data_IF_960360891548
#
_entry.id   IF_960360891548
#
_cell.length_a   1.000
_cell.length_b   1.000
_cell.length_c   1.000
_cell.angle_alpha   90.00
_cell.angle_beta   90.00
_cell.angle_gamma   90.00
#
_symmetry.space_group_name_H-M   'P 1'
#
loop_
_entity.id
_entity.type
_entity.pdbx_description
1 polymer ?
#
# COMPACT_ATOMS: atom_id res chain seq x y z
N UNK A 1 -17.11 -30.07 -1.49
CA UNK A 1 -18.13 -28.90 -1.11
C UNK A 1 -19.66 -29.35 -1.52
N UNK A 2 -20.29 -30.26 -0.45
CA UNK A 2 -21.12 -31.12 -0.49
C UNK A 2 -22.28 -30.53 -0.63
N UNK A 3 -22.73 -29.95 0.65
CA UNK A 3 -23.83 -28.99 0.50
C UNK A 3 -23.74 -27.47 0.19
N UNK A 4 -24.20 -26.64 -0.88
CA UNK A 4 -24.29 -25.54 -1.90
C UNK A 4 -24.84 -24.39 -0.65
N UNK A 5 -24.38 -24.66 0.95
CA UNK A 5 -25.17 -23.67 1.62
C UNK A 5 -24.06 -22.70 2.44
N UNK A 6 -24.38 -21.72 1.94
CA UNK A 6 -23.23 -20.80 2.98
C UNK A 6 -23.40 -20.79 4.71
N UNK A 7 -22.61 -21.26 5.42
CA UNK A 7 -22.52 -21.68 6.86
C UNK A 7 -22.08 -20.53 7.45
N UNK A 8 -22.53 -19.51 8.62
CA UNK A 8 -22.36 -18.89 9.32
C UNK A 8 -20.96 -19.69 10.70
N UNK A 9 -20.02 -19.83 10.42
CA UNK A 9 -18.70 -20.51 10.82
C UNK A 9 -18.59 -19.90 12.54
N UNK A 10 -19.24 -18.75 13.47
CA UNK A 10 -19.45 -18.25 14.55
C UNK A 10 -20.25 -19.38 15.14
N UNK A 11 -21.46 -19.10 14.57
CA UNK A 11 -22.64 -19.72 14.86
C UNK A 11 -23.07 -21.13 15.15
N UNK A 12 -22.02 -21.82 14.10
CA UNK A 12 -21.68 -23.17 14.25
C UNK A 12 -20.88 -23.73 15.77
N UNK A 13 -19.91 -22.75 15.46
CA UNK A 13 -18.72 -23.01 16.86
C UNK A 13 -19.13 -22.68 18.34
N UNK A 14 -20.62 -22.04 18.14
CA UNK A 14 -21.18 -21.55 19.92
C UNK A 14 -22.38 -23.11 19.98
N UNK A 15 -23.11 -23.07 18.51
CA UNK A 15 -23.56 -24.51 18.79
C UNK A 15 -23.14 -25.76 19.45
N UNK A 16 -21.75 -25.77 18.74
CA UNK A 16 -20.45 -26.84 19.11
C UNK A 16 -20.44 -26.79 20.70
N UNK A 17 -20.00 -25.43 20.84
CA UNK A 17 -19.23 -24.98 22.43
C UNK A 17 -20.77 -25.48 23.26
N UNK A 18 -22.15 -25.03 23.09
CA UNK A 18 -23.23 -24.79 23.60
C UNK A 18 -23.65 -26.68 24.06
N UNK A 19 -23.62 -27.62 22.54
CA UNK A 19 -23.48 -29.15 23.01
C UNK A 19 -22.82 -29.68 23.55
N UNK A 20 -21.50 -29.68 23.59
CA UNK A 20 -20.53 -29.78 24.34
C UNK A 20 -20.70 -29.64 26.12
N UNK A 21 -21.01 -28.20 26.07
CA UNK A 21 -21.32 -28.02 27.81
C UNK A 21 -22.51 -28.88 28.42
N UNK A 22 -23.06 -29.05 27.82
CA UNK A 22 -24.40 -30.02 27.98
C UNK A 22 -23.78 -31.52 27.93
N UNK A 23 -23.07 -31.51 27.04
CA UNK A 23 -22.72 -33.61 27.23
C UNK A 23 -22.11 -33.57 28.27
N UNK A 24 -21.19 -32.70 28.58
CA UNK A 24 -20.13 -32.72 29.28
C UNK A 24 -20.76 -32.60 31.04
N UNK A 25 -21.71 -32.32 31.38
CA UNK A 25 -22.60 -32.24 32.48
C UNK A 25 -23.34 -33.76 32.75
N UNK A 26 -24.06 -34.27 31.16
CA UNK A 26 -24.06 -36.05 31.49
C UNK A 26 -23.50 -36.83 31.42
N UNK A 27 -21.81 -36.38 31.27
CA UNK A 27 -20.98 -37.08 31.51
C UNK A 27 -20.46 -37.62 29.72
N UNK A 28 -20.78 -36.96 28.90
CA UNK A 28 -20.59 -37.43 27.52
C UNK A 28 -19.39 -36.76 27.29
N UNK A 29 -17.91 -38.17 26.44
CA UNK A 29 -17.10 -37.10 25.41
C UNK A 29 -17.53 -36.02 24.62
N UNK A 30 -16.75 -35.32 24.47
CA UNK A 30 -16.22 -34.27 23.52
C UNK A 30 -16.58 -34.64 22.22
N UNK A 31 -18.17 -33.69 21.66
CA UNK A 31 -18.92 -34.34 20.41
C UNK A 31 -18.25 -32.92 19.41
N UNK A 32 -18.18 -33.32 18.01
CA UNK A 32 -17.77 -32.58 17.11
C UNK A 32 -18.74 -32.66 15.76
N UNK A 33 -18.98 -31.98 15.04
CA UNK A 33 -19.76 -32.49 13.79
C UNK A 33 -18.80 -32.73 13.28
N UNK A 34 -19.56 -34.24 12.52
CA UNK A 34 -18.54 -34.75 11.27
C UNK A 34 -19.14 -35.04 9.79
N UNK A 35 -18.28 -34.05 9.06
CA UNK A 35 -18.28 -33.94 7.59
C UNK A 35 -18.55 -35.19 7.03
N UNK A 36 -18.40 -36.44 7.42
CA UNK A 36 -18.66 -37.89 6.66
C UNK A 36 -19.74 -38.13 7.06
N UNK A 37 -20.49 -38.16 7.94
CA UNK A 37 -21.85 -38.25 8.09
C UNK A 37 -22.80 -37.41 8.05
N UNK A 38 -22.57 -36.20 8.05
CA UNK A 38 -23.39 -35.13 7.10
C UNK A 38 -23.76 -35.40 6.03
N UNK A 39 -22.26 -35.52 5.35
CA UNK A 39 -22.46 -36.28 3.77
C UNK A 39 -22.57 -37.24 3.53
N UNK A 40 -22.95 -38.28 3.93
CA UNK A 40 -23.36 -39.58 3.92
C UNK A 40 -25.32 -39.06 4.32
N UNK A 41 -25.82 -38.54 5.33
CA UNK A 41 -27.37 -38.54 5.53
C UNK A 41 -27.63 -37.66 4.33
N UNK A 42 -26.66 -36.61 3.62
CA UNK A 42 -27.33 -35.64 2.60
C UNK A 42 -27.28 -36.75 1.56
N UNK A 43 -26.06 -37.70 0.95
CA UNK A 43 -26.46 -38.31 -0.20
C UNK A 43 -27.53 -39.45 -0.85
N UNK A 44 -28.03 -39.52 0.77
CA UNK A 44 -28.84 -40.66 1.05
C UNK A 44 -30.68 -39.86 0.96
N UNK A 45 -30.41 -38.76 1.01
CA UNK A 45 -31.36 -37.95 0.86
C UNK A 45 -32.28 -36.85 2.35
N UNK A 46 -31.69 -37.06 3.03
CA UNK A 46 -31.92 -36.21 4.10
C UNK A 46 -31.52 -34.94 4.10
N UNK A 47 -32.75 -34.48 3.56
CA UNK A 47 -32.62 -32.35 3.55
C UNK A 47 -33.13 -31.69 4.75
N UNK A 48 -33.57 -32.48 5.87
CA UNK A 48 -34.28 -31.89 6.92
C UNK A 48 -33.48 -32.06 8.35
N UNK A 49 -33.75 -31.69 9.07
CA UNK A 49 -33.04 -31.79 10.95
C UNK A 49 -33.96 -32.77 11.65
N UNK A 50 -35.15 -33.97 10.44
CA UNK A 50 -35.31 -34.78 11.16
C UNK A 50 -35.24 -36.10 11.31
N UNK A 51 -34.21 -36.14 10.40
CA UNK A 51 -32.83 -37.37 10.76
C UNK A 51 -32.00 -37.43 11.43
N UNK A 52 -31.41 -35.94 12.15
CA UNK A 52 -30.31 -35.97 12.80
C UNK A 52 -31.13 -36.11 14.31
N UNK A 53 -32.42 -35.59 14.67
CA UNK A 53 -33.62 -35.95 15.48
C UNK A 53 -33.95 -37.34 15.88
N UNK A 54 -34.20 -37.95 14.54
CA UNK A 54 -34.40 -39.73 14.86
C UNK A 54 -32.94 -40.64 15.64
N UNK A 55 -31.76 -40.28 14.70
CA UNK A 55 -31.12 -40.78 15.09
C UNK A 55 -30.19 -40.26 16.90
N UNK A 56 -30.35 -39.17 17.16
CA UNK A 56 -30.57 -38.84 18.72
C UNK A 56 -31.58 -39.45 19.61
N UNK A 57 -32.84 -39.87 18.84
CA UNK A 57 -33.39 -40.71 19.77
C UNK A 57 -32.93 -41.71 19.68
N UNK A 58 -32.60 -42.51 18.44
CA UNK A 58 -32.20 -43.62 18.09
C UNK A 58 -31.30 -44.15 19.40
N UNK A 59 -30.30 -43.09 19.61
CA UNK A 59 -29.04 -43.24 20.15
C UNK A 59 -29.48 -43.31 21.45
N UNK A 60 -30.33 -42.52 22.13
CA UNK A 60 -30.75 -42.05 23.78
C UNK A 60 -31.51 -43.27 23.69
N UNK A 61 -32.41 -43.84 23.06
CA UNK A 61 -32.76 -45.48 23.14
C UNK A 61 -32.14 -46.82 23.89
N UNK A 62 -30.85 -46.43 22.81
CA UNK A 62 -29.88 -47.12 23.08
C UNK A 62 -28.43 -47.17 24.00
N UNK A 63 -28.69 -46.01 24.33
CA UNK A 63 -28.18 -45.92 25.88
C UNK A 63 -29.27 -46.26 26.88
N UNK A 64 -30.56 -46.47 26.93
CA UNK A 64 -31.24 -47.09 28.10
C UNK A 64 -31.66 -48.68 27.96
N UNK A 65 -31.72 -49.21 26.78
CA UNK A 65 -31.68 -50.27 26.12
C UNK A 65 -30.11 -51.29 26.10
N UNK A 66 -29.41 -50.51 25.60
CA UNK A 66 -28.39 -50.89 24.88
C UNK A 66 -27.33 -52.07 25.26
N UNK A 67 -26.81 -52.16 26.30
CA UNK A 67 -25.95 -52.68 27.17
C UNK A 67 -26.48 -54.16 26.58
N UNK A 68 -27.44 -54.64 26.42
CA UNK A 68 -27.90 -56.33 25.81
C UNK A 68 -27.66 -56.31 24.74
N UNK A 69 -28.33 -55.19 23.81
CA UNK A 69 -28.48 -55.25 22.03
C UNK A 69 -27.08 -55.28 21.55
N UNK A 70 -26.04 -54.29 22.13
CA UNK A 70 -24.68 -54.15 21.87
C UNK A 70 -23.78 -56.10 21.42
N UNK A 71 -24.14 -56.31 22.55
CA UNK A 71 -23.63 -57.69 22.70
C UNK A 71 -24.13 -58.80 21.39
N UNK A 72 -25.21 -58.23 20.66
CA UNK A 72 -25.77 -59.59 19.81
C UNK A 72 -25.17 -58.94 18.63
N UNK A 73 -24.43 -58.08 18.07
CA UNK A 73 -23.41 -57.83 17.47
C UNK A 73 -22.05 -58.39 17.30
N UNK A 74 -22.11 -59.19 15.99
CA UNK A 74 -20.79 -59.75 15.97
C UNK A 74 -19.54 -59.51 15.85
N UNK A 75 -18.52 -59.31 16.80
CA UNK A 75 -17.23 -58.97 16.69
C UNK A 75 -16.97 -58.40 15.50
N UNK A 76 -16.59 -59.83 14.49
CA UNK A 76 -16.13 -59.52 12.89
C UNK A 76 -16.85 -58.35 12.39
N UNK A 77 -17.94 -58.16 12.28
CA UNK A 77 -18.85 -57.13 11.98
C UNK A 77 -18.40 -55.65 12.21
N UNK A 78 -18.09 -55.12 13.24
CA UNK A 78 -17.62 -54.52 14.31
C UNK A 78 -16.21 -54.11 13.74
N UNK A 79 -15.39 -55.27 13.43
CA UNK A 79 -13.69 -55.20 13.18
C UNK A 79 -13.47 -54.57 11.61
N UNK A 80 -14.59 -55.44 10.95
CA UNK A 80 -14.78 -54.84 9.39
C UNK A 80 -15.23 -53.54 9.12
N UNK A 81 -16.55 -52.91 10.28
CA UNK A 81 -16.57 -51.20 9.76
C UNK A 81 -15.40 -51.00 10.63
N UNK A 82 -14.98 -50.64 11.29
CA UNK A 82 -13.23 -50.33 11.48
C UNK A 82 -12.48 -49.94 10.76
N UNK A 83 -11.98 -51.44 10.22
CA UNK A 83 -11.10 -51.24 9.13
C UNK A 83 -11.30 -50.72 7.78
N UNK A 84 -12.60 -50.90 7.67
CA UNK A 84 -12.98 -50.35 6.42
C UNK A 84 -13.09 -48.65 6.51
N UNK A 85 -13.33 -48.04 7.77
CA UNK A 85 -13.55 -46.97 7.74
C UNK A 85 -11.52 -46.15 8.18
N UNK A 86 -11.06 -47.16 8.13
CA UNK A 86 -9.74 -46.19 8.77
C UNK A 86 -8.66 -46.58 7.04
N UNK A 87 -9.35 -47.62 6.18
CA UNK A 87 -9.05 -48.12 5.03
C UNK A 87 -9.51 -46.75 4.29
N UNK A 88 -11.02 -46.17 4.19
CA UNK A 88 -11.26 -45.08 3.51
C UNK A 88 -10.80 -43.77 3.71
N UNK A 89 -9.81 -43.67 5.35
CA UNK A 89 -9.87 -42.67 5.73
C UNK A 89 -8.10 -42.33 4.81
N UNK A 90 -7.36 -43.69 4.88
CA UNK A 90 -6.02 -43.45 4.10
C UNK A 90 -6.20 -43.21 3.21
N UNK A 91 -7.37 -43.55 1.83
CA UNK A 91 -7.16 -43.32 0.87
C UNK A 91 -7.74 -41.63 0.75
N UNK A 92 -8.68 -41.51 1.10
CA UNK A 92 -8.49 -39.96 1.00
C UNK A 92 -7.43 -38.99 1.39
N UNK A 93 -6.84 -39.21 2.89
CA UNK A 93 -5.43 -38.57 3.09
C UNK A 93 -4.14 -39.33 2.55
N UNK A 94 -4.24 -39.67 1.52
CA UNK A 94 -2.87 -40.35 1.17
C UNK A 94 -3.32 -40.12 -0.32
N UNK A 95 -3.71 -40.66 -0.77
CA UNK A 95 -4.38 -40.87 -2.33
C UNK A 95 -5.01 -39.45 -2.57
N UNK A 96 -6.11 -39.52 -2.55
CA UNK A 96 -7.13 -38.40 -3.10
C UNK A 96 -6.23 -36.83 -2.50
N UNK A 97 -6.01 -36.61 -1.43
CA UNK A 97 -4.96 -35.19 -0.86
C UNK A 97 -3.81 -34.86 -1.58
N UNK A 98 -3.52 -35.89 -2.49
CA UNK A 98 -1.92 -35.78 -3.17
C UNK A 98 -2.37 -34.72 -4.04
N UNK A 99 -3.22 -35.24 -5.04
CA UNK A 99 -3.86 -33.86 -6.06
C UNK A 99 -4.65 -32.64 -5.55
N UNK A 100 -4.73 -32.90 -4.45
CA UNK A 100 -5.25 -31.47 -3.90
C UNK A 100 -4.09 -30.35 -2.90
N UNK A 101 -3.40 -30.92 -2.16
CA UNK A 101 -2.65 -30.35 -1.02
C UNK A 101 -1.17 -29.92 -1.92
N UNK A 102 -0.46 -28.97 -1.53
CA UNK A 102 0.92 -28.74 -2.40
C UNK A 102 2.11 -29.61 -1.42
N UNK A 103 2.87 -29.75 -2.32
CA UNK A 103 4.19 -31.02 -2.13
C UNK A 103 4.29 -30.71 -0.37
N UNK A 104 4.73 -29.72 -0.15
CA UNK A 104 5.00 -29.61 1.24
C UNK A 104 3.80 -29.76 2.43
N UNK A 105 2.63 -29.86 2.32
CA UNK A 105 1.53 -29.92 3.36
C UNK A 105 1.32 -31.47 3.02
N UNK A 106 1.34 -32.39 1.99
CA UNK A 106 1.89 -33.75 1.88
C UNK A 106 2.63 -34.72 2.37
N UNK A 107 3.76 -34.20 2.38
CA UNK A 107 4.89 -34.85 3.26
C UNK A 107 4.45 -34.20 4.67
N UNK A 108 4.10 -33.08 5.24
CA UNK A 108 3.62 -32.98 6.66
C UNK A 108 2.11 -34.23 6.72
N UNK A 109 1.13 -34.30 5.94
CA UNK A 109 0.77 -35.62 6.28
C UNK A 109 1.36 -36.71 6.51
N UNK A 110 2.63 -37.19 5.52
CA UNK A 110 2.72 -38.77 5.63
C UNK A 110 3.55 -38.49 7.15
N UNK A 111 4.48 -37.25 7.44
CA UNK A 111 5.36 -37.26 8.67
C UNK A 111 4.46 -37.54 9.81
N UNK A 112 3.03 -37.02 9.97
CA UNK A 112 2.16 -37.08 11.22
C UNK A 112 1.43 -38.81 11.36
N UNK A 113 1.57 -39.34 10.07
CA UNK A 113 0.75 -40.65 10.08
C UNK A 113 2.25 -41.64 10.45
N UNK A 114 3.21 -41.23 10.18
CA UNK A 114 4.29 -41.72 10.48
C UNK A 114 4.44 -41.68 12.12
N UNK A 115 4.66 -40.80 12.56
CA UNK A 115 4.64 -40.31 14.25
C UNK A 115 3.41 -40.99 14.90
N UNK A 116 2.14 -41.05 13.93
CA UNK A 116 1.00 -41.92 15.10
C UNK A 116 0.96 -43.19 14.86
N UNK A 117 1.61 -43.86 13.74
CA UNK A 117 1.91 -45.12 13.91
C UNK A 117 2.30 -45.75 14.40
N UNK A 118 3.82 -45.12 14.80
CA UNK A 118 5.09 -45.74 16.12
C UNK A 118 5.32 -45.01 16.86
N UNK A 119 4.29 -44.29 17.93
CA UNK A 119 4.61 -42.96 18.65
C UNK A 119 3.22 -43.18 19.22
N UNK A 120 2.45 -42.75 18.69
CA UNK A 120 1.20 -42.84 19.56
C UNK A 120 0.00 -41.61 18.74
N UNK A 121 -0.78 -41.55 18.76
CA UNK A 121 -1.85 -40.28 18.35
C UNK A 121 -1.74 -39.11 19.21
N UNK A 122 -1.45 -39.36 20.04
CA UNK A 122 -1.25 -37.37 20.83
C UNK A 122 -0.43 -36.96 20.21
N UNK A 123 1.16 -37.82 20.30
CA UNK A 123 2.56 -36.99 20.18
C UNK A 123 2.47 -36.97 18.62
N UNK A 124 1.39 -37.57 18.00
CA UNK A 124 1.40 -37.38 16.29
C UNK A 124 0.84 -36.26 16.02
N UNK A 125 -0.54 -35.48 16.65
CA UNK A 125 -1.13 -34.57 16.78
C UNK A 125 -0.47 -33.43 16.79
N UNK A 126 0.71 -33.28 18.84
CA UNK A 126 1.63 -32.31 18.98
C UNK A 126 2.42 -31.76 17.74
N UNK A 127 3.18 -33.27 17.39
CA UNK A 127 4.59 -32.62 16.16
C UNK A 127 4.11 -32.23 14.92
N UNK A 128 2.53 -32.65 14.58
CA UNK A 128 1.95 -32.05 13.16
C UNK A 128 1.39 -30.56 13.60
N UNK A 129 1.29 -30.53 14.65
CA UNK A 129 0.63 -28.69 15.10
C UNK A 129 1.81 -28.07 15.21
N UNK A 130 3.25 -28.35 15.91
CA UNK A 130 4.17 -27.81 15.59
C UNK A 130 4.77 -27.32 14.72
N UNK A 131 4.79 -28.63 13.78
CA UNK A 131 5.64 -28.50 12.35
C UNK A 131 4.75 -27.43 11.19
N UNK A 132 3.26 -27.53 11.73
CA UNK A 132 2.74 -26.97 10.81
C UNK A 132 2.55 -25.26 11.39
N UNK A 133 3.26 -24.87 12.36
CA UNK A 133 3.16 -23.62 12.87
C UNK A 133 4.50 -23.19 12.64
N UNK A 134 5.73 -23.64 12.42
CA UNK A 134 6.37 -23.37 11.82
C UNK A 134 6.43 -23.39 10.76
N UNK A 135 5.97 -23.99 9.67
CA UNK A 135 6.12 -24.34 7.80
C UNK A 135 4.65 -22.63 7.71
N UNK A 136 3.73 -22.38 8.75
CA UNK A 136 2.70 -20.92 8.41
C UNK A 136 4.32 -20.12 8.93
N UNK A 137 4.46 -20.01 10.04
CA UNK A 137 6.04 -18.54 9.59
C UNK A 137 6.55 -18.58 9.10
N UNK A 138 7.05 -19.82 8.15
CA UNK A 138 8.66 -19.63 7.02
C UNK A 138 7.56 -19.31 5.86
N UNK A 139 6.40 -19.82 5.70
CA UNK A 139 5.36 -19.33 4.44
C UNK A 139 5.16 -17.82 4.69
N UNK A 140 4.61 -17.78 5.42
CA UNK A 140 4.14 -16.35 5.92
C UNK A 140 5.54 -15.12 6.35
N UNK A 141 6.66 -15.73 6.07
CA UNK A 141 7.81 -14.64 6.12
C UNK A 141 8.29 -14.38 5.04
N UNK A 142 7.85 -15.54 3.98
CA UNK A 142 8.13 -14.99 2.25
C UNK A 142 7.14 -14.55 1.80
N UNK A 143 6.28 -13.67 2.31
CA UNK A 143 4.93 -12.68 2.05
C UNK A 143 5.98 -11.36 1.21
N UNK A 144 5.98 -11.02 0.49
CA UNK A 144 6.69 -9.44 0.16
C UNK A 144 5.98 -8.61 0.49
N UNK A 145 6.94 -7.86 1.64
CA UNK A 145 6.28 -6.62 2.03
C UNK A 145 6.25 -5.09 1.61
N UNK A 146 7.40 -5.58 0.27
CA UNK A 146 7.41 -4.25 -0.80
C UNK A 146 6.85 -4.63 -1.83
N UNK A 147 5.84 -3.29 -1.57
CA UNK A 147 4.95 -3.44 -3.03
C UNK A 147 5.56 -2.62 -4.82
N UNK A 148 6.74 -2.11 -4.42
CA UNK A 148 6.82 -1.58 -5.55
C UNK A 148 8.16 -1.23 -4.69
N UNK A 149 9.74 -0.95 -5.81
CA UNK A 149 10.87 -0.38 -5.38
C UNK A 149 11.22 0.57 -6.46
N UNK A 150 11.22 1.88 -6.24
CA UNK A 150 11.06 2.73 -7.35
C UNK A 150 12.26 3.79 -6.67
N UNK A 151 12.79 4.05 -7.89
CA UNK A 151 14.27 5.78 -7.85
C UNK A 151 13.38 6.81 -8.05
N UNK A 152 14.36 7.92 -7.05
CA UNK A 152 14.13 8.97 -7.86
C UNK A 152 13.81 9.74 -9.37
N UNK A 153 14.86 9.23 -9.71
CA UNK A 153 14.66 9.35 -11.30
C UNK A 153 13.22 8.89 -12.22
N UNK A 154 12.62 7.90 -11.80
CA UNK A 154 11.32 7.52 -11.78
C UNK A 154 10.01 8.26 -11.04
N UNK A 155 10.64 8.18 -9.96
CA UNK A 155 9.30 8.92 -9.28
C UNK A 155 9.43 10.14 -8.55
N UNK A 156 9.40 10.99 -8.98
CA UNK A 156 9.46 12.88 -8.85
C UNK A 156 8.00 13.09 -7.34
N UNK A 157 8.70 13.90 -7.20
CA UNK A 157 7.61 14.88 -6.09
C UNK A 157 6.36 15.58 -6.96
N UNK A 158 5.60 15.90 -7.10
CA UNK A 158 4.51 16.66 -7.54
C UNK A 158 4.74 18.16 -7.23
N UNK A 159 6.72 18.64 -7.42
CA UNK A 159 6.53 20.26 -7.35
C UNK A 159 6.92 20.23 -8.55
N UNK A 160 6.75 21.37 -9.23
CA UNK A 160 6.62 21.41 -10.75
C UNK A 160 8.14 22.81 -10.55
N UNK A 161 8.91 21.87 -11.70
CA UNK A 161 10.23 22.51 -11.26
C UNK A 161 11.04 23.32 -12.33
N UNK A 162 11.85 24.34 -12.57
CA UNK A 162 12.67 24.93 -13.59
C UNK A 162 13.25 23.64 -14.23
N UNK A 163 13.56 23.44 -15.54
CA UNK A 163 14.32 22.71 -16.41
C UNK A 163 15.15 22.32 -16.05
N UNK A 164 16.50 23.24 -15.45
CA UNK A 164 17.91 22.79 -14.95
C UNK A 164 17.52 22.41 -13.59
N UNK A 165 16.59 22.52 -12.33
CA UNK A 165 16.31 21.60 -11.55
C UNK A 165 16.16 19.96 -12.03
N UNK A 166 14.83 19.86 -12.89
CA UNK A 166 14.54 19.22 -13.52
C UNK A 166 15.48 17.77 -13.79
N UNK A 167 17.08 18.80 -14.97
CA UNK A 167 17.58 17.92 -15.54
C UNK A 167 18.51 17.31 -14.20
N UNK A 168 19.03 17.98 -13.37
CA UNK A 168 19.65 17.59 -12.21
C UNK A 168 19.12 16.40 -11.51
N UNK A 169 17.94 16.48 -11.25
CA UNK A 169 17.13 15.50 -10.53
C UNK A 169 17.23 14.34 -11.16
N UNK A 170 16.95 14.34 -12.31
CA UNK A 170 16.60 13.26 -12.89
C UNK A 170 18.09 12.24 -13.40
N UNK A 171 19.78 13.28 -13.44
CA UNK A 171 20.81 12.68 -13.28
C UNK A 171 21.19 11.75 -11.64
N UNK A 172 20.45 12.56 -11.01
CA UNK A 172 21.08 12.24 -9.48
C UNK A 172 19.70 11.40 -8.85
N UNK A 173 18.88 11.46 -9.41
CA UNK A 173 17.53 10.70 -8.71
C UNK A 173 17.82 9.17 -8.31
N UNK A 174 18.96 8.62 -8.94
CA UNK A 174 19.09 7.32 -8.58
C UNK A 174 19.94 7.40 -7.03
N UNK A 175 20.31 8.40 -6.34
CA UNK A 175 20.35 8.27 -4.95
C UNK A 175 19.24 8.76 -4.53
N UNK A 176 17.40 8.75 -4.70
CA UNK A 176 16.80 8.21 -3.74
C UNK A 176 16.03 6.97 -4.53
N UNK A 177 16.45 6.18 -2.95
CA UNK A 177 15.47 4.39 -3.05
C UNK A 177 14.09 4.69 -2.54
N UNK A 178 13.16 4.30 -2.85
CA UNK A 178 11.51 4.63 -2.65
C UNK A 178 11.17 3.15 -2.28
N UNK A 179 11.21 2.47 -1.53
CA UNK A 179 10.34 1.72 -1.36
C UNK A 179 8.96 1.83 0.13
N UNK A 180 7.42 1.05 -1.03
CA UNK A 180 6.42 1.15 -0.74
C UNK A 180 6.01 0.20 0.27
N UNK A 181 5.90 -0.27 1.60
CA UNK A 181 5.70 -1.23 2.37
C UNK A 181 4.21 -1.45 2.80
N UNK A 182 3.66 -2.60 2.54
CA UNK A 182 2.53 -3.21 2.71
C UNK A 182 2.17 -4.64 3.32
N UNK A 183 1.15 -4.23 4.37
CA UNK A 183 0.94 -5.57 5.10
C UNK A 183 1.63 -5.50 6.61
N UNK A 184 1.65 -6.50 7.16
CA UNK A 184 2.15 -6.87 8.87
C UNK A 184 3.49 -6.74 8.82
N UNK A 185 4.67 -6.13 9.21
CA UNK A 185 5.87 -6.06 9.83
C UNK A 185 5.84 -6.86 11.05
N UNK A 186 7.21 -8.00 10.45
CA UNK A 186 7.44 -8.83 11.79
C UNK A 186 8.79 -9.26 11.32
N UNK A 187 9.78 -9.80 12.21
CA UNK A 187 10.78 -10.15 12.39
C UNK A 187 11.17 -10.87 10.48
N UNK A 188 10.50 -11.39 10.38
CA UNK A 188 10.98 -12.43 9.08
C UNK A 188 10.26 -11.25 7.63
N UNK A 189 9.67 -10.35 7.80
CA UNK A 189 9.22 -9.77 6.45
C UNK A 189 9.96 -8.39 6.36
N UNK A 190 10.56 -7.94 7.65
CA UNK A 190 11.44 -6.71 7.86
C UNK A 190 13.09 -7.09 6.97
N UNK A 191 13.64 -8.56 7.40
CA UNK A 191 14.67 -9.00 6.96
C UNK A 191 14.77 -8.76 5.40
N UNK A 192 13.73 -9.22 4.65
CA UNK A 192 13.57 -8.74 3.27
C UNK A 192 13.73 -7.98 2.84
N UNK A 193 13.46 -6.57 3.47
CA UNK A 193 13.28 -5.07 3.44
C UNK A 193 14.95 -4.72 3.41
N UNK A 194 15.45 -5.50 4.72
CA UNK A 194 17.29 -5.24 4.86
C UNK A 194 18.10 -5.70 3.95
N UNK A 195 17.74 -7.15 3.20
CA UNK A 195 18.62 -7.49 1.92
C UNK A 195 18.27 -6.61 0.77
N UNK A 196 16.75 -6.26 0.46
CA UNK A 196 17.34 -5.51 -0.86
C UNK A 196 17.39 -3.99 -0.76
N UNK A 197 17.62 -3.54 0.27
CA UNK A 197 18.43 -2.06 0.93
C UNK A 197 19.56 -2.53 0.84
N UNK A 198 20.41 -3.52 1.40
CA UNK A 198 21.66 -3.69 1.30
C UNK A 198 22.49 -4.32 -0.58
N UNK A 199 21.13 -5.14 -0.81
CA UNK A 199 21.79 -5.44 -2.18
C UNK A 199 21.66 -3.96 -3.17
N UNK A 200 20.95 -2.94 -2.74
CA UNK A 200 20.79 -2.09 -3.62
C UNK A 200 22.04 -0.98 -2.96
N UNK A 201 22.67 -1.04 -1.88
CA UNK A 201 23.99 -0.76 -1.18
C UNK A 201 24.89 -0.87 -2.25
N UNK A 202 25.26 -2.59 -1.86
CA UNK A 202 26.43 -3.29 -3.03
C UNK A 202 26.54 -3.56 -4.22
N UNK A 203 25.69 -2.53 -5.07
CA UNK A 203 25.41 -2.57 -6.48
C UNK A 203 26.10 -1.32 -6.96
N UNK A 204 27.98 -1.58 -7.20
CA UNK A 204 28.59 -0.54 -7.68
C UNK A 204 28.18 0.19 -9.09
N UNK A 205 27.52 -0.75 -9.41
CA UNK A 205 27.13 0.29 -11.09
C UNK A 205 26.21 1.00 -10.67
N UNK A 206 25.67 1.17 -9.76
CA UNK A 206 24.60 2.51 -9.91
C UNK A 206 24.95 3.44 -8.62
N UNK A 207 24.73 4.54 -9.12
CA UNK A 207 25.01 6.14 -8.05
C UNK A 207 25.08 5.39 -6.67
N UNK A 208 25.79 5.95 -5.98
CA UNK A 208 26.04 5.94 -4.40
C UNK A 208 24.30 6.71 -3.99
N UNK A 209 23.82 5.44 -3.14
CA UNK A 209 22.34 6.01 -1.68
C UNK A 209 22.58 7.17 -1.39
N UNK A 210 21.86 8.05 -1.42
CA UNK A 210 22.13 9.28 -0.18
C UNK A 210 20.85 9.23 0.45
N UNK A 211 19.63 8.58 0.03
CA UNK A 211 18.27 8.68 0.71
C UNK A 211 17.39 7.42 0.31
N UNK A 212 17.12 7.03 1.19
CA UNK A 212 16.06 5.85 1.17
C UNK A 212 14.98 6.50 2.08
N UNK A 213 13.75 6.06 0.93
CA UNK A 213 12.24 6.79 1.61
C UNK A 213 11.42 5.33 1.73
N UNK A 214 11.09 5.18 3.05
CA UNK A 214 10.16 4.41 3.59
C UNK A 214 8.67 4.22 3.85
N UNK A 215 7.50 4.17 2.54
CA UNK A 215 6.33 4.74 2.36
C UNK A 215 5.63 3.20 3.09
N UNK A 216 5.13 3.97 4.26
CA UNK A 216 4.10 3.36 5.45
C UNK A 216 3.02 3.09 5.12
N UNK A 217 1.99 3.63 4.15
CA UNK A 217 1.04 3.75 3.94
C UNK A 217 -0.43 2.67 3.79
N UNK A 218 0.61 1.82 2.96
CA UNK A 218 -0.27 0.34 3.14
C UNK A 218 0.39 -0.74 4.35
N UNK A 219 1.07 -0.20 5.51
CA UNK A 219 1.43 -0.67 6.56
C UNK A 219 0.43 -0.81 7.58
N UNK A 220 0.10 -1.90 7.82
CA UNK A 220 -1.54 -2.45 8.45
C UNK A 220 -1.34 -2.71 9.98
N UNK A 221 0.26 -3.09 10.52
CA UNK A 221 0.66 -2.99 11.66
C UNK A 221 1.91 -3.48 11.47
N UNK A 222 3.03 -2.83 13.02
CA UNK A 222 3.93 -3.69 13.28
C UNK A 222 4.28 -4.02 14.22
N UNK A 223 5.18 -5.01 14.82
CA UNK A 223 5.20 -5.79 16.02
C UNK A 223 6.62 -5.30 16.30
N UNK A 224 6.93 -6.09 18.15
CA UNK A 224 8.10 -5.78 18.71
C UNK A 224 9.29 -6.04 18.09
N UNK A 225 9.01 -7.28 17.20
CA UNK A 225 10.05 -7.92 16.46
C UNK A 225 11.14 -6.91 15.16
N UNK A 226 9.74 -6.44 14.12
CA UNK A 226 9.90 -5.58 13.37
C UNK A 226 10.86 -4.15 13.97
N UNK A 227 10.79 -3.96 15.13
CA UNK A 227 11.28 -2.45 15.85
C UNK A 227 12.65 -3.02 15.58
N UNK A 228 13.53 -3.81 15.99
CA UNK A 228 14.87 -4.47 16.12
C UNK A 228 15.29 -4.68 14.59
N UNK A 229 14.20 -4.79 13.51
CA UNK A 229 14.59 -5.09 12.37
C UNK A 229 15.40 -3.60 11.83
N UNK A 230 13.63 -3.08 12.19
CA UNK A 230 14.23 -1.36 11.71
C UNK A 230 15.45 -0.46 12.50
N UNK A 231 16.13 -1.06 13.90
CA UNK A 231 16.83 -0.75 14.34
C UNK A 231 18.05 -0.70 13.86
N UNK A 232 18.58 -2.20 12.91
CA UNK A 232 19.68 -2.36 12.60
C UNK A 232 19.70 -2.12 11.10
N UNK A 233 18.16 -1.60 10.69
CA UNK A 233 18.27 -0.97 9.47
C UNK A 233 18.79 0.42 8.99
N UNK A 234 18.51 0.88 10.47
CA UNK A 234 19.06 2.57 11.03
C UNK A 234 20.64 2.15 11.10
N UNK A 235 21.66 1.60 11.84
CA UNK A 235 23.04 1.13 11.87
C UNK A 235 23.59 0.98 10.15
N UNK A 236 22.87 0.37 9.74
CA UNK A 236 23.29 -0.39 8.07
C UNK A 236 23.32 1.50 7.01
N UNK A 237 22.60 2.06 7.24
CA UNK A 237 21.92 3.32 6.68
C UNK A 237 23.09 4.14 7.80
N UNK A 238 23.15 4.46 8.59
CA UNK A 238 24.31 5.39 9.28
C UNK A 238 25.88 5.09 9.20
N UNK A 239 26.02 3.66 8.81
CA UNK A 239 27.43 3.46 8.62
C UNK A 239 27.68 3.62 6.91
N UNK A 240 26.60 4.14 6.43
CA UNK A 240 26.91 3.98 4.92
C UNK A 240 26.55 6.00 4.11
N UNK A 241 26.39 7.05 5.66
CA UNK A 241 25.85 7.76 5.63
C UNK A 241 24.59 8.50 4.36
N UNK A 242 23.56 7.48 4.51
CA UNK A 242 22.52 7.44 4.16
C UNK A 242 21.38 8.05 5.00
N UNK A 243 20.74 9.01 4.78
CA UNK A 243 19.41 9.36 5.37
C UNK A 243 18.71 8.77 4.76
N UNK A 244 17.14 8.46 5.55
CA UNK A 244 16.38 7.54 5.69
C UNK A 244 14.92 8.49 5.90
N UNK A 245 13.81 8.61 5.29
CA UNK A 245 13.20 9.13 5.36
C UNK A 245 11.87 8.45 5.42
N UNK A 246 10.47 8.58 6.26
CA UNK A 246 9.60 7.74 6.61
C UNK A 246 8.29 8.74 6.11
N UNK A 247 7.54 7.92 5.70
CA UNK A 247 6.00 8.47 5.15
C UNK A 247 5.15 8.26 4.85
N UNK A 248 3.76 8.50 5.94
CA UNK A 248 2.36 8.14 5.95
C UNK A 248 2.78 7.54 7.30
N UNK A 249 3.62 7.31 8.47
CA UNK A 249 3.14 6.44 9.53
C UNK A 249 2.17 6.77 10.57
N UNK A 250 1.61 5.90 10.48
CA UNK A 250 0.54 5.65 11.55
C UNK A 250 1.26 6.03 12.88
N UNK A 251 0.15 7.02 13.98
CA UNK A 251 0.25 7.12 14.88
C UNK A 251 0.75 6.35 16.23
N UNK A 252 -0.44 4.94 15.67
CA UNK A 252 0.07 3.62 16.47
C UNK A 252 1.79 3.00 16.32
N UNK A 253 1.75 3.42 15.13
CA UNK A 253 3.85 2.43 14.85
C UNK A 253 4.38 3.78 15.37
N UNK A 254 4.26 4.87 15.41
CA UNK A 254 5.11 5.95 15.73
C UNK A 254 5.36 5.35 16.67
N UNK A 255 4.49 5.13 18.08
CA UNK A 255 4.54 4.78 19.58
C UNK A 255 5.40 3.76 19.77
N UNK A 256 4.99 2.71 18.36
CA UNK A 256 5.74 1.25 18.95
C UNK A 256 7.38 1.21 18.66
N UNK A 257 7.61 2.10 17.25
CA UNK A 257 9.16 2.68 16.81
C UNK A 257 9.91 3.74 18.33
N UNK A 258 9.07 4.58 18.85
CA UNK A 258 9.68 4.91 20.09
C UNK A 258 9.88 4.27 21.27
N UNK A 259 8.61 3.42 21.66
CA UNK A 259 9.20 2.34 22.69
C UNK A 259 10.32 1.61 22.61
N UNK A 260 10.28 1.49 21.01
CA UNK A 260 11.72 0.57 21.13
C UNK A 260 12.98 1.25 20.82
N UNK A 261 13.08 2.36 20.91
CA UNK A 261 14.16 3.40 21.33
C UNK A 261 14.30 4.04 20.24
N UNK A 262 13.47 4.32 18.97
CA UNK A 262 13.51 5.02 17.30
C UNK A 262 12.99 6.31 17.72
N UNK A 263 13.89 7.32 18.87
CA UNK A 263 13.53 9.05 18.74
C UNK A 263 13.55 9.42 17.57
N UNK A 264 12.56 10.63 17.39
CA UNK A 264 13.04 11.50 15.98
C UNK A 264 13.66 12.50 16.20
N UNK A 265 14.62 12.61 17.52
CA UNK A 265 15.34 14.09 17.92
C UNK A 265 16.81 13.57 17.99
N UNK A 266 17.47 12.87 18.31
CA UNK A 266 18.95 12.47 18.43
C UNK A 266 19.61 12.26 17.88
N UNK A 267 19.54 11.88 16.18
CA UNK A 267 20.72 11.68 15.74
C UNK A 267 20.63 12.07 14.28
N UNK A 268 19.50 12.92 13.66
CA UNK A 268 19.49 13.09 12.65
C UNK A 268 19.33 12.53 11.17
N UNK A 269 19.37 10.58 11.62
CA UNK A 269 19.26 9.96 10.92
C UNK A 269 17.85 9.56 9.86
N UNK A 270 17.01 9.89 10.90
CA UNK A 270 15.84 9.51 9.82
C UNK A 270 14.87 11.02 9.81
N UNK A 271 14.13 11.10 8.96
CA UNK A 271 12.96 11.83 9.05
C UNK A 271 12.03 11.72 8.60
N UNK A 272 10.68 12.26 9.64
CA UNK A 272 8.95 11.54 9.14
C UNK A 272 8.38 12.69 8.39
N UNK A 273 7.81 12.00 7.37
CA UNK A 273 6.61 13.56 6.53
C UNK A 273 5.44 12.84 6.56
N UNK A 274 4.78 13.64 6.17
CA UNK A 274 2.84 13.39 6.29
C UNK A 274 2.74 12.37 5.09
N UNK A 275 3.24 12.44 3.67
CA UNK A 275 3.01 11.63 2.73
C UNK A 275 4.40 11.67 2.16
N UNK A 276 4.12 10.39 0.90
CA UNK A 276 5.69 10.14 0.20
C UNK A 276 6.44 11.59 -0.46
N UNK A 277 4.82 12.35 -0.90
CA UNK A 277 5.50 13.46 -1.90
C UNK A 277 6.19 13.98 -1.36
N UNK A 278 5.54 14.77 -0.14
CA UNK A 278 6.94 15.34 0.75
C UNK A 278 7.77 14.88 1.14
N UNK A 279 7.71 13.19 1.53
CA UNK A 279 9.37 12.61 1.67
C UNK A 279 10.47 12.54 0.43
N UNK A 280 9.88 12.53 -0.75
CA UNK A 280 10.45 12.44 -1.71
C UNK A 280 11.04 14.32 -2.22
N UNK A 281 10.05 15.40 -1.91
CA UNK A 281 10.08 16.42 -2.15
C UNK A 281 11.68 16.89 -1.20
N UNK A 282 11.15 16.02 -0.20
CA UNK A 282 12.63 17.07 0.52
C UNK A 282 13.56 16.25 0.38
N UNK A 283 13.78 14.66 0.12
CA UNK A 283 15.04 14.64 -0.76
C UNK A 283 15.73 15.25 -1.68
N UNK A 284 14.73 15.49 -2.70
CA UNK A 284 15.00 16.30 -4.06
C UNK A 284 15.84 18.15 -3.48
N UNK A 285 14.82 18.33 -2.91
CA UNK A 285 15.25 19.73 -2.00
C UNK A 285 16.83 19.37 -1.45
N UNK A 286 17.26 18.40 -0.80
CA UNK A 286 18.27 18.00 -0.26
C UNK A 286 19.98 17.99 -1.34
N UNK A 287 19.22 17.66 -2.36
CA UNK A 287 20.25 16.85 -3.75
C UNK A 287 20.46 18.49 -3.99
N UNK A 288 19.37 19.32 -4.33
CA UNK A 288 19.58 20.43 -5.01
C UNK A 288 20.15 21.26 -4.32
N UNK A 289 19.97 21.54 -2.76
CA UNK A 289 21.12 22.30 -1.55
C UNK A 289 22.33 22.18 -1.95
N UNK A 290 23.09 20.57 -2.21
CA UNK A 290 24.43 20.12 -2.17
C UNK A 290 24.79 20.65 -3.54
N UNK A 291 23.88 21.08 -4.00
CA UNK A 291 24.65 21.72 -6.04
C UNK A 291 24.33 23.17 -5.91
N UNK A 292 24.33 24.00 -4.49
CA UNK A 292 24.49 25.02 -4.26
C UNK A 292 22.91 25.82 -4.85
N UNK A 293 21.72 25.02 -5.31
CA UNK A 293 20.65 25.35 -5.38
C UNK A 293 20.05 25.86 -4.41
N UNK A 294 19.99 26.54 -3.30
CA UNK A 294 19.47 26.90 -2.09
C UNK A 294 18.23 27.53 -2.65
N UNK A 295 17.22 26.40 -2.28
CA UNK A 295 15.71 26.66 -2.43
C UNK A 295 14.83 27.81 -1.71
N UNK A 296 15.67 28.59 -0.48
CA UNK A 296 15.52 29.87 -0.01
C UNK A 296 15.34 31.01 -0.66
N UNK A 297 16.36 30.91 -1.66
CA UNK A 297 16.88 32.41 -2.44
C UNK A 297 16.24 31.88 -3.82
N UNK A 298 14.79 31.89 -4.15
CA UNK A 298 14.59 31.78 -5.49
C UNK A 298 15.30 32.63 -6.00
N UNK A 299 16.03 32.21 -7.15
CA UNK A 299 16.21 32.98 -7.79
C UNK A 299 14.79 34.06 -8.54
N UNK A 300 14.76 35.07 -7.69
CA UNK A 300 13.93 36.26 -8.20
C UNK A 300 14.34 36.56 -9.75
N UNK A 301 14.02 35.29 -10.84
CA UNK A 301 13.98 35.95 -12.13
C UNK A 301 12.88 36.81 -12.69
N UNK A 302 13.19 37.60 -12.89
CA UNK A 302 12.43 38.91 -13.17
C UNK A 302 11.09 37.92 -14.35
N UNK A 303 10.12 38.05 -14.51
CA UNK A 303 8.97 37.48 -15.58
C UNK A 303 9.44 37.71 -17.15
N UNK A 304 10.28 38.45 -17.31
CA UNK A 304 10.84 39.03 -18.53
C UNK A 304 11.76 38.09 -18.90
N UNK A 305 12.47 37.65 -18.45
CA UNK A 305 13.70 36.86 -18.48
C UNK A 305 12.98 34.99 -18.47
N UNK A 306 11.77 34.95 -17.10
CA UNK A 306 11.65 33.48 -17.84
C UNK A 306 10.66 33.30 -18.84
N UNK A 307 9.78 34.61 -19.33
CA UNK A 307 9.06 34.64 -20.48
C UNK A 307 9.97 34.08 -21.40
N UNK A 308 11.15 35.10 -21.99
CA UNK A 308 12.39 35.07 -22.43
C UNK A 308 12.62 33.45 -23.22
N UNK A 309 12.86 33.12 -21.85
CA UNK A 309 13.29 31.43 -21.29
C UNK A 309 12.25 30.45 -22.50
N UNK A 310 11.12 30.90 -21.78
CA UNK A 310 9.84 29.74 -22.11
C UNK A 310 9.37 29.94 -24.03
N UNK A 311 9.64 31.47 -24.44
CA UNK A 311 9.70 31.95 -25.64
C UNK A 311 10.71 32.37 -26.60
N UNK A 312 11.60 31.78 -26.87
CA UNK A 312 12.78 31.95 -26.74
C UNK A 312 12.93 32.96 -28.41
N UNK A 313 11.71 32.47 -28.99
CA UNK A 313 11.55 33.28 -30.51
C UNK A 313 10.70 34.41 -30.43
N UNK A 314 10.14 34.84 -29.09
CA UNK A 314 8.93 35.96 -29.03
C UNK A 314 10.20 36.91 -29.03
N UNK A 315 9.88 37.91 -30.54
CA UNK A 315 10.83 39.73 -29.97
C UNK A 315 9.25 39.92 -29.66
N UNK A 316 8.42 39.67 -28.54
CA UNK A 316 7.48 40.04 -28.00
C UNK A 316 6.93 39.20 -26.87
N UNK A 317 7.87 39.05 -25.88
CA UNK A 317 7.86 38.66 -24.65
C UNK A 317 7.04 40.50 -23.66
N UNK A 318 7.77 41.25 -23.87
CA UNK A 318 7.16 42.50 -23.56
C UNK A 318 5.47 43.17 -23.78
N UNK A 319 5.11 42.49 -25.22
CA UNK A 319 3.78 42.55 -25.64
C UNK A 319 3.14 41.49 -24.72
N UNK A 320 2.80 40.66 -24.68
CA UNK A 320 2.47 39.55 -23.56
C UNK A 320 2.33 40.65 -22.07
N UNK A 321 3.17 40.65 -22.11
CA UNK A 321 3.54 41.38 -20.38
C UNK A 321 2.49 42.67 -20.27
N UNK A 322 1.75 43.08 -21.42
CA UNK A 322 0.67 44.13 -21.63
C UNK A 322 -0.57 43.71 -21.12
N UNK A 323 -0.78 42.25 -21.86
CA UNK A 323 -1.65 41.42 -21.16
C UNK A 323 -2.31 40.76 -19.85
N UNK A 324 -0.77 41.24 -18.74
CA UNK A 324 -0.71 40.80 -17.87
C UNK A 324 -0.68 41.50 -16.49
N UNK A 325 -1.67 41.37 -15.36
CA UNK A 325 -1.88 41.79 -14.47
C UNK A 325 -0.76 41.13 -13.20
N UNK A 326 -0.22 42.26 -12.38
CA UNK A 326 0.72 42.05 -11.32
C UNK A 326 -0.28 41.76 -9.92
N UNK A 327 -0.45 40.41 -9.54
CA UNK A 327 -0.55 40.53 -8.13
C UNK A 327 0.68 39.76 -7.10
N UNK A 328 0.37 40.40 -6.21
CA UNK A 328 0.96 40.01 -4.70
C UNK A 328 0.58 39.07 -4.09
N UNK A 329 0.51 38.21 -3.45
CA UNK A 329 -0.23 37.08 -2.57
C UNK A 329 0.17 36.92 -1.12
N UNK A 330 0.10 36.90 -0.06
CA UNK A 330 0.26 36.57 1.30
C UNK A 330 0.47 34.89 1.35
N UNK A 331 1.14 34.65 1.92
CA UNK A 331 1.25 33.24 2.88
C UNK A 331 -0.24 32.75 3.23
N UNK A 332 -0.79 31.75 2.95
CA UNK A 332 -2.56 31.46 3.19
C UNK A 332 -3.11 31.68 2.16
N UNK A 333 -2.73 32.57 1.38
CA UNK A 333 -4.23 33.33 0.66
C UNK A 333 -4.65 32.86 -0.62
N UNK A 334 -5.81 32.34 -1.10
CA UNK A 334 -6.14 31.83 -1.80
C UNK A 334 -6.65 32.50 -3.38
N UNK A 335 -5.78 31.98 -3.95
CA UNK A 335 -5.52 32.77 -5.45
C UNK A 335 -7.10 32.31 -6.18
N UNK A 336 -7.15 30.87 -6.60
CA UNK A 336 -7.92 29.89 -6.79
C UNK A 336 -9.10 29.16 -6.16
N UNK A 337 -10.48 29.12 -5.80
CA UNK A 337 -10.97 28.60 -4.68
C UNK A 337 -11.63 27.35 -6.20
N UNK A 338 -11.64 26.07 -6.04
CA UNK A 338 -12.32 24.91 -6.48
C UNK A 338 -13.86 25.06 -6.33
N UNK A 339 -14.41 25.27 -7.53
CA UNK A 339 -15.62 25.28 -7.79
C UNK A 339 -16.16 26.56 -8.96
N UNK A 340 -15.07 27.74 -8.43
CA UNK A 340 -15.46 28.95 -8.81
C UNK A 340 -15.38 29.09 -10.82
N UNK A 341 -16.27 29.71 -11.28
CA UNK A 341 -15.63 29.85 -12.66
C UNK A 341 -14.23 30.06 -12.89
N UNK A 342 -14.08 29.60 -14.17
CA UNK A 342 -12.64 29.65 -14.67
C UNK A 342 -12.31 30.67 -15.89
N UNK A 343 -12.00 32.06 -15.35
CA UNK A 343 -12.15 32.88 -16.70
C UNK A 343 -10.63 33.59 -16.79
N UNK A 344 -9.84 32.80 -15.53
CA UNK A 344 -8.78 33.60 -15.68
C UNK A 344 -7.24 32.64 -15.61
N UNK A 345 -6.29 32.89 -15.74
CA UNK A 345 -5.26 31.86 -15.39
C UNK A 345 -3.67 33.00 -14.92
N UNK A 346 -3.10 32.49 -14.12
CA UNK A 346 -2.12 33.03 -13.71
C UNK A 346 -0.44 31.94 -14.06
N UNK A 347 0.55 33.16 -13.95
CA UNK A 347 1.61 32.45 -14.62
C UNK A 347 2.29 33.06 -13.08
N UNK A 348 3.18 32.25 -12.31
CA UNK A 348 3.91 32.40 -11.50
C UNK A 348 5.64 32.78 -11.33
N UNK A 349 5.73 33.67 -11.11
CA UNK A 349 7.10 34.68 -11.45
C UNK A 349 7.85 34.15 -10.28
N UNK A 350 7.40 34.50 -8.52
CA UNK A 350 8.36 33.89 -7.57
C UNK A 350 7.24 32.63 -6.46
N UNK A 351 7.87 32.79 -5.34
CA UNK A 351 7.31 31.71 -4.26
C UNK A 351 6.72 30.49 -4.30
N UNK A 352 5.93 30.34 -3.43
CA UNK A 352 5.22 28.52 -4.10
C UNK A 352 3.45 28.76 -3.92
N UNK A 353 3.09 28.52 -4.64
CA UNK A 353 1.25 28.22 -4.81
C UNK A 353 1.40 26.21 -4.55
N UNK A 354 0.20 26.56 -3.87
CA UNK A 354 0.06 24.93 -3.74
C UNK A 354 -1.69 24.52 -4.45
N UNK A 355 -1.14 23.69 -5.29
CA UNK A 355 -3.12 23.13 -6.21
C UNK A 355 -3.43 22.18 -4.82
N UNK A 356 -5.01 22.50 -4.70
CA UNK A 356 -5.52 21.50 -3.10
C UNK A 356 -6.04 21.00 -3.93
N UNK A 357 -7.00 19.46 -3.79
CA UNK A 357 -8.21 19.31 -4.01
C UNK A 357 -8.86 18.92 -2.63
N UNK A 358 -10.17 19.58 -2.54
CA UNK A 358 -11.09 20.15 -1.28
C UNK A 358 -11.72 18.19 -1.38
N UNK A 359 -11.69 17.47 -0.58
CA UNK A 359 -12.51 16.32 0.05
C UNK A 359 -13.52 16.36 1.10
N UNK A 360 -14.40 15.35 0.23
CA UNK A 360 -15.76 15.50 1.59
C UNK A 360 -15.30 14.62 2.90
N UNK A 361 -15.55 15.96 3.94
CA UNK A 361 -14.77 15.32 5.28
C UNK A 361 -13.45 16.59 5.19
N UNK A 362 -13.85 17.44 4.91
CA UNK A 362 -12.65 18.60 4.95
C UNK A 362 -11.23 17.83 4.79
N UNK A 363 -11.12 17.53 4.25
CA UNK A 363 -9.34 16.88 3.80
C UNK A 363 -9.16 17.42 2.52
N UNK A 364 -7.89 18.09 2.36
CA UNK A 364 -7.35 18.32 1.47
C UNK A 364 -6.03 17.23 0.93
N UNK A 365 -6.12 17.35 -0.46
CA UNK A 365 -5.14 16.74 -0.87
C UNK A 365 -4.21 17.52 -1.86
N UNK A 366 -2.85 17.68 -1.53
CA UNK A 366 -2.11 18.15 -2.20
C UNK A 366 -1.58 17.50 -3.56
N UNK A 367 -2.35 18.23 -5.05
CA UNK A 367 -2.13 17.75 -5.81
C UNK A 367 -0.97 18.30 -6.60
N UNK A 368 -0.21 19.31 -7.01
CA UNK A 368 0.94 19.60 -7.20
C UNK A 368 1.17 21.25 -6.43
N UNK A 369 2.56 21.54 -6.35
CA UNK A 369 3.24 22.60 -5.33
C UNK A 369 4.29 23.37 -7.14
N UNK A 370 3.73 24.23 -7.15
CA UNK A 370 4.06 25.24 -8.18
C UNK A 370 4.86 26.84 -7.53
N UNK A 371 6.37 26.33 -8.44
CA UNK A 371 7.34 27.35 -8.18
C UNK A 371 7.32 28.31 -9.02
N UNK A 372 8.49 29.48 -9.45
CA UNK A 372 7.99 30.09 -10.69
C UNK A 372 8.93 29.47 -11.72
N UNK A 373 8.11 30.10 -12.35
CA UNK A 373 8.26 29.82 -14.00
C UNK A 373 7.52 28.81 -14.58
N UNK A 374 6.49 28.92 -13.93
CA UNK A 374 5.14 27.70 -14.19
C UNK A 374 4.01 28.40 -14.03
N UNK A 375 2.25 27.92 -14.64
CA UNK A 375 1.43 28.38 -14.89
C UNK A 375 0.23 27.38 -14.18
N UNK A 376 -0.72 28.16 -13.53
CA UNK A 376 -1.80 27.57 -13.01
C UNK A 376 -3.46 27.90 -13.20
N UNK A 377 -4.51 27.37 -13.28
CA UNK A 377 -5.30 28.05 -13.79
C UNK A 377 -5.85 27.65 -15.13
N UNK A 378 -5.18 27.02 -16.30
CA UNK A 378 -4.84 27.09 -17.53
C UNK A 378 -6.51 25.91 -17.32
N UNK A 379 -6.84 24.37 -17.09
CA UNK A 379 -7.17 23.44 -17.01
C UNK A 379 -8.28 23.63 -17.53
N UNK A 380 -8.72 24.58 -16.24
CA UNK A 380 -10.49 25.02 -16.15
C UNK A 380 -10.61 26.24 -17.36
N UNK A 381 -10.03 27.32 -18.01
CA UNK A 381 -9.69 27.95 -18.44
C UNK A 381 -9.79 27.28 -19.86
N UNK A 382 -9.45 26.19 -20.36
CA UNK A 382 -9.07 25.71 -21.67
C UNK A 382 -10.77 25.07 -21.85
N UNK A 383 -10.79 24.20 -21.02
CA UNK A 383 -11.62 23.19 -20.83
C UNK A 383 -13.44 23.94 -20.29
N UNK A 384 -12.98 25.29 -20.22
CA UNK A 384 -14.44 26.30 -19.92
C UNK A 384 -15.45 25.48 -19.19
N UNK A 385 -15.00 24.82 -17.87
CA UNK A 385 -15.19 24.09 -16.36
C UNK A 385 -14.96 25.05 -15.75
N UNK A 386 -15.78 24.84 -14.33
CA UNK A 386 -15.51 25.40 -13.14
C UNK A 386 -13.84 25.03 -12.43
N UNK A 387 -13.12 24.94 -11.55
CA UNK A 387 -12.34 25.03 -11.04
C UNK A 387 -12.50 23.85 -10.24
N UNK A 388 -11.51 22.79 -11.08
CA UNK A 388 -11.22 21.41 -10.58
C UNK A 388 -10.44 21.61 -8.73
N UNK A 389 -9.78 22.28 -8.59
CA UNK A 389 -8.97 22.28 -7.46
C UNK A 389 -8.98 23.89 -7.02
N UNK A 390 -8.42 24.02 -5.89
CA UNK A 390 -8.33 25.18 -5.23
C UNK A 390 -6.75 25.61 -5.42
N UNK A 391 -5.98 26.43 -5.40
CA UNK A 391 -4.69 27.11 -5.45
C UNK A 391 -4.59 28.15 -4.43
N UNK A 392 -3.79 27.73 -3.49
CA UNK A 392 -3.43 28.35 -2.14
C UNK A 392 -1.94 29.03 -2.37
N UNK A 393 -0.77 29.94 -1.36
CA UNK A 393 0.03 30.62 -1.86
C UNK A 393 0.60 30.22 -0.38
N UNK A 394 1.50 28.97 -0.30
CA UNK A 394 1.80 28.36 0.26
C UNK A 394 3.48 28.71 1.14
N UNK A 395 3.58 30.40 0.66
CA UNK A 395 4.87 31.25 0.47
C UNK A 395 4.42 32.15 -0.04
N UNK A 396 4.79 33.27 0.76
CA UNK A 396 4.35 34.85 -0.12
C UNK A 396 4.97 34.67 -1.63
N UNK A 397 4.40 34.94 -2.51
CA UNK A 397 4.34 35.09 -4.23
C UNK A 397 3.90 35.58 -4.93
N UNK A 398 4.37 36.32 -6.43
CA UNK A 398 4.10 36.89 -7.15
C UNK A 398 3.50 36.09 -8.10
N UNK A 399 2.36 36.86 -8.76
CA UNK A 399 1.94 35.88 -9.99
C UNK A 399 1.73 37.06 -10.85
N UNK A 400 1.03 36.80 -12.55
CA UNK A 400 0.61 37.47 -13.10
C UNK A 400 -0.59 36.94 -13.63
N UNK A 401 -1.57 37.33 -13.68
CA UNK A 401 -3.22 37.32 -14.14
C UNK A 401 -3.67 37.41 -15.82
N UNK A 402 -3.87 36.80 -16.55
CA UNK A 402 -3.99 36.74 -17.31
C UNK A 402 -5.75 36.26 -17.93
N UNK A 403 -6.60 37.18 -18.14
CA UNK A 403 -8.27 37.22 -18.10
C UNK A 403 -8.64 36.43 -19.54
N UNK A 404 -9.73 35.91 -19.38
CA UNK A 404 -9.99 35.13 -20.76
C UNK A 404 -10.57 36.27 -21.77
N UNK A 405 -10.73 37.48 -21.07
CA UNK A 405 -10.92 38.91 -21.95
C UNK A 405 -9.61 39.61 -22.89
N UNK A 406 -8.29 39.53 -22.17
CA UNK A 406 -7.47 39.85 -22.47
C UNK A 406 -6.39 38.71 -23.15
N UNK A 407 -6.69 37.58 -23.15
CA UNK A 407 -6.55 36.81 -23.59
C UNK A 407 -7.16 36.50 -25.32
N UNK A 408 -8.45 36.36 -25.30
CA UNK A 408 -9.21 37.22 -26.63
C UNK A 408 -9.01 38.69 -27.08
N UNK A 409 -8.83 39.06 -26.80
CA UNK A 409 -7.89 40.91 -26.93
C UNK A 409 -6.35 40.39 -27.59
N UNK A 410 -5.47 39.27 -26.94
CA UNK A 410 -4.50 39.06 -27.63
C UNK A 410 -4.67 38.22 -28.97
N UNK A 411 -5.75 37.33 -28.97
CA UNK A 411 -5.85 36.89 -30.24
C UNK A 411 -5.92 37.67 -31.31
N UNK A 412 -6.77 38.82 -31.12
CA UNK A 412 -7.57 39.82 -32.55
C UNK A 412 -5.99 40.81 -32.77
N UNK A 413 -5.48 41.21 -31.16
CA UNK A 413 -4.24 42.21 -31.87
C UNK A 413 -3.30 41.87 -32.30
N UNK A 414 -3.18 40.60 -31.35
CA UNK A 414 -1.23 40.17 -31.45
C UNK A 414 -1.09 38.66 -31.38
N UNK A 415 -2.06 37.96 -33.03
CA UNK A 415 -2.19 36.87 -33.38
C UNK A 415 -1.31 35.71 -32.94
N UNK A 416 0.19 36.66 -33.63
CA UNK A 416 1.26 35.83 -33.19
C UNK A 416 1.70 35.39 -32.11
N UNK A 417 1.54 36.38 -31.01
CA UNK A 417 1.47 36.38 -29.73
C UNK A 417 1.13 35.28 -29.19
N UNK A 418 -0.59 35.47 -29.32
CA UNK A 418 -1.46 34.28 -28.63
C UNK A 418 -1.13 33.05 -29.57
N UNK A 419 -0.69 32.73 -30.79
CA UNK A 419 -0.29 31.21 -31.19
C UNK A 419 0.71 30.72 -30.54
N UNK A 420 1.63 31.82 -30.83
CA UNK A 420 2.67 30.98 -29.87
C UNK A 420 2.22 30.69 -28.15
N UNK A 421 1.89 31.65 -27.50
CA UNK A 421 0.93 31.31 -26.37
C UNK A 421 0.39 30.14 -25.92
N UNK A 422 -0.32 30.13 -26.90
CA UNK A 422 -1.53 28.46 -27.10
C UNK A 422 -0.22 27.06 -27.39
N UNK A 423 0.88 26.98 -28.18
CA UNK A 423 1.16 26.38 -28.37
C UNK A 423 2.01 25.74 -27.21
N UNK A 424 2.83 26.85 -26.46
CA UNK A 424 3.46 27.12 -25.31
C UNK A 424 2.78 26.01 -23.97
N UNK A 425 1.07 26.30 -23.79
CA UNK A 425 0.48 25.89 -22.95
C UNK A 425 -0.23 24.39 -23.67
N UNK A 426 -0.30 24.06 -25.20
CA UNK A 426 -0.53 22.41 -25.44
C UNK A 426 1.23 21.94 -25.33
N UNK A 427 2.34 22.44 -25.43
CA UNK A 427 3.48 21.60 -24.73
C UNK A 427 3.51 21.23 -23.48
N UNK A 428 3.05 21.98 -22.61
CA UNK A 428 3.12 22.08 -21.44
C UNK A 428 2.16 21.22 -20.06
N UNK A 429 1.31 21.11 -21.23
CA UNK A 429 0.00 20.17 -20.64
C UNK A 429 0.49 18.95 -21.15
N UNK A 430 1.07 18.57 -22.73
CA UNK A 430 1.39 17.51 -23.27
C UNK A 430 2.78 16.62 -21.99
N UNK A 431 3.50 17.54 -21.51
CA UNK A 431 4.52 17.38 -20.70
C UNK A 431 4.21 16.75 -19.30
N UNK A 432 3.32 17.61 -18.65
CA UNK A 432 2.14 16.72 -17.47
C UNK A 432 1.59 15.25 -17.97
N UNK A 433 0.95 15.29 -19.03
CA UNK A 433 0.57 13.77 -19.28
C UNK A 433 1.73 13.08 -19.42
N UNK A 434 2.90 13.10 -20.05
CA UNK A 434 3.80 12.45 -20.36
C UNK A 434 4.17 11.62 -18.85
N UNK A 435 4.71 12.66 -17.76
CA UNK A 435 5.19 12.42 -16.21
C UNK A 435 4.18 12.10 -15.55
N UNK A 436 3.14 12.46 -16.34
CA UNK A 436 1.99 11.35 -15.04
C UNK A 436 1.68 9.84 -15.67
N UNK A 437 1.88 9.88 -16.72
CA UNK A 437 1.82 7.95 -17.42
C UNK A 437 3.27 7.51 -17.13
N UNK A 438 4.24 7.94 -17.04
CA UNK A 438 5.63 7.41 -16.27
C UNK A 438 5.41 6.86 -15.45
N UNK A 439 4.96 7.61 -14.48
CA UNK A 439 4.81 7.62 -13.12
C UNK A 439 3.65 6.27 -12.38
N UNK A 440 2.53 6.31 -13.52
CA UNK A 440 1.46 5.33 -13.32
C UNK A 440 2.16 3.51 -14.14
N UNK A 441 3.17 4.01 -14.87
CA UNK A 441 3.43 2.75 -15.47
C UNK A 441 4.46 2.12 -14.34
N UNK A 442 5.48 3.05 -13.97
CA UNK A 442 6.17 2.91 -13.05
C UNK A 442 5.14 1.94 -11.60
N UNK A 443 4.22 2.31 -11.16
CA UNK A 443 3.30 1.88 -9.98
C UNK A 443 2.69 0.46 -10.27
N UNK A 444 3.20 0.01 -11.53
CA UNK A 444 2.06 -0.93 -12.38
C UNK A 444 2.98 -1.86 -12.13
N UNK A 445 4.18 -1.76 -12.24
CA UNK A 445 4.82 -3.00 -12.35
C UNK A 445 5.77 -3.23 -11.11
#
# INVERSE_FOLDING_TARGET
MTVKQDINLNRELQAAGWANLLGGLGGSTVGYQTLGLSSLAHRLGAKTRLANIISALICGAALFFGASVISFFPKPVLGGMLLYLGLSFLVDWLIDARRALPTIDYILVWIILFIIASVGFLEGIIAGTFIAAILFVVSYSRVDVIKNALNGSIYHSKVDRPKLHRDILHDQGDEIYILNLQGFLFFGTIQNVLEKIRHRIDKKDLCKLGFIVLDFHRVTHVDSSAVFGITRLKQVIQANNILMVWTEVKPEIVKNLELGGLKDDTDNSFVIKPSLDEGVEWCENKILTRQGMNDLTGFIEKVESQLKRVFPDLQGSDRLLQYLERRELREGEVLIKQGDPADEMYFVESGLVTIELELPNNKHLRLRSIRGGAMVGEVGMYLQQERTASVIAARPSVVYRLSAQSLKTMQVKDSEVAAQFHEWIARLLAERIADNNRIIEALME
#
